data_IF_256707760394
#
_entry.id   IF_256707760394
#
_cell.length_a   1.000
_cell.length_b   1.000
_cell.length_c   1.000
_cell.angle_alpha   90.00
_cell.angle_beta   90.00
_cell.angle_gamma   90.00
#
_symmetry.space_group_name_H-M   'P 1'
#
loop_
_entity.id
_entity.type
_entity.pdbx_description
1 polymer ?
#
# COMPACT_ATOMS: atom_id res chain seq x y z
N UNK A 1 -17.82 11.70 29.81
CA UNK A 1 -17.21 12.20 29.02
C UNK A 1 -15.88 12.29 29.04
N UNK A 2 -15.65 12.27 30.42
CA UNK A 2 -13.89 11.80 30.59
C UNK A 2 -13.54 10.74 30.80
N UNK A 3 -14.60 9.63 30.42
CA UNK A 3 -13.65 8.13 30.53
C UNK A 3 -13.00 7.87 28.93
N UNK A 4 -13.81 8.62 27.78
CA UNK A 4 -13.74 8.40 26.84
C UNK A 4 -12.67 9.10 26.37
N UNK A 5 -12.49 10.44 26.45
CA UNK A 5 -11.11 10.96 26.20
C UNK A 5 -10.60 10.06 26.52
N UNK A 6 -10.07 9.76 27.96
CA UNK A 6 -9.25 8.87 28.05
C UNK A 6 -8.71 7.89 27.96
N UNK A 7 -9.85 7.19 27.48
CA UNK A 7 -9.55 5.85 26.30
C UNK A 7 -8.76 6.08 24.94
N UNK A 8 -9.54 7.37 24.46
CA UNK A 8 -8.96 8.06 23.43
C UNK A 8 -7.52 8.38 23.45
N UNK A 9 -6.77 9.34 24.01
CA UNK A 9 -5.82 9.25 24.45
C UNK A 9 -4.94 8.28 25.30
N UNK A 10 -5.25 7.13 25.34
CA UNK A 10 -4.00 5.82 25.76
C UNK A 10 -3.90 5.15 24.58
N UNK A 11 -5.43 5.29 23.70
CA UNK A 11 -5.05 4.75 22.39
C UNK A 11 -4.20 5.81 21.39
N UNK A 12 -4.24 6.92 21.39
CA UNK A 12 -3.63 7.58 20.66
C UNK A 12 -1.86 7.52 20.95
N UNK A 13 -1.53 7.06 22.23
CA UNK A 13 0.04 7.17 22.39
C UNK A 13 0.41 5.83 22.26
N UNK A 14 -0.72 4.81 22.07
CA UNK A 14 -0.57 3.20 21.39
C UNK A 14 -0.15 3.43 20.27
N UNK A 15 -0.89 4.33 19.68
CA UNK A 15 -0.87 4.21 18.10
C UNK A 15 0.62 5.10 17.98
N UNK A 16 1.23 5.62 18.90
CA UNK A 16 2.36 6.77 18.53
C UNK A 16 3.25 5.81 18.78
N UNK A 17 3.49 4.52 19.55
CA UNK A 17 4.02 3.67 20.31
C UNK A 17 4.26 2.30 19.25
N UNK A 18 3.47 2.50 18.27
CA UNK A 18 3.01 1.07 17.57
C UNK A 18 3.40 1.60 16.27
N UNK A 19 4.31 2.74 16.15
CA UNK A 19 4.91 3.15 14.67
C UNK A 19 3.55 3.69 13.83
N UNK A 20 3.01 4.12 14.03
CA UNK A 20 2.18 5.24 12.89
C UNK A 20 2.40 6.65 13.46
N UNK A 21 2.39 7.79 12.42
CA UNK A 21 2.19 9.42 13.14
C UNK A 21 0.78 10.01 12.63
N UNK A 22 0.66 10.70 13.49
CA UNK A 22 -0.36 11.30 13.49
C UNK A 22 -0.07 12.47 12.24
N UNK A 23 -0.25 12.66 10.87
CA UNK A 23 0.04 13.52 10.05
C UNK A 23 -0.23 15.05 10.39
N UNK A 24 -1.03 15.34 11.00
CA UNK A 24 -1.84 16.59 11.41
C UNK A 24 -0.86 17.43 12.14
N UNK A 25 -0.39 18.46 12.10
CA UNK A 25 0.28 19.10 12.93
C UNK A 25 -0.59 20.79 13.35
N UNK A 26 -2.28 20.50 13.35
CA UNK A 26 -2.94 21.64 13.14
C UNK A 26 -3.94 21.60 14.70
N UNK A 27 -3.99 22.27 15.21
CA UNK A 27 -4.74 22.19 16.06
C UNK A 27 -6.54 22.53 16.15
N UNK A 28 -6.80 22.79 14.69
CA UNK A 28 -8.08 23.32 14.34
C UNK A 28 -9.18 22.46 14.64
N UNK A 29 -10.32 22.72 15.52
CA UNK A 29 -11.40 21.82 15.38
C UNK A 29 -11.94 21.58 13.78
N UNK A 30 -12.46 19.97 14.21
CA UNK A 30 -13.13 19.25 12.93
C UNK A 30 -14.71 19.20 12.12
N UNK A 31 -15.21 19.52 13.75
CA UNK A 31 -16.60 19.22 14.08
C UNK A 31 -17.37 20.20 14.85
N UNK A 32 -18.26 20.91 14.58
CA UNK A 32 -18.73 22.12 14.85
C UNK A 32 -20.00 22.45 15.84
N UNK A 33 -20.59 22.13 16.80
CA UNK A 33 -21.36 21.72 17.10
C UNK A 33 -22.12 22.87 18.01
N UNK A 34 -23.69 23.08 17.95
CA UNK A 34 -24.45 24.97 18.90
C UNK A 34 -23.44 25.23 20.07
N UNK A 35 -22.97 24.55 20.46
CA UNK A 35 -22.12 24.85 22.30
C UNK A 35 -20.50 24.86 21.97
N UNK A 36 -19.96 24.88 20.80
CA UNK A 36 -18.70 24.08 20.60
C UNK A 36 -17.84 23.72 19.59
N UNK A 37 -16.46 23.25 19.48
CA UNK A 37 -16.34 22.56 18.52
C UNK A 37 -15.15 21.27 19.00
N UNK A 38 -14.71 20.27 18.41
CA UNK A 38 -14.35 19.09 19.01
C UNK A 38 -12.81 19.03 17.69
N UNK A 39 -12.22 18.33 17.86
CA UNK A 39 -11.42 17.38 17.06
C UNK A 39 -11.75 16.20 17.29
N UNK A 40 -12.38 15.54 16.18
CA UNK A 40 -12.55 13.99 15.97
C UNK A 40 -12.11 13.56 14.75
N UNK A 41 -11.78 14.29 13.57
CA UNK A 41 -11.19 13.62 12.46
C UNK A 41 -9.85 13.96 12.39
N UNK A 42 -8.78 12.74 11.92
CA UNK A 42 -7.54 12.72 11.74
C UNK A 42 -7.20 11.73 10.63
N UNK A 43 -6.38 11.93 9.94
CA UNK A 43 -5.57 11.52 8.89
C UNK A 43 -4.56 10.80 9.44
N UNK A 44 -4.06 9.78 9.13
CA UNK A 44 -3.09 8.78 9.87
C UNK A 44 -1.49 8.52 8.69
N UNK A 45 -0.74 8.04 8.83
CA UNK A 45 0.33 7.47 8.65
C UNK A 45 1.18 6.28 8.63
N UNK A 46 2.00 5.59 8.32
CA UNK A 46 3.37 4.95 8.78
C UNK A 46 4.54 6.05 8.90
N UNK A 47 5.37 5.33 9.89
CA UNK A 47 6.38 6.20 10.22
C UNK A 47 7.39 6.90 8.73
N UNK A 48 7.42 5.71 8.40
CA UNK A 48 8.45 5.22 6.80
C UNK A 48 7.67 6.18 5.92
N UNK A 49 6.69 6.73 6.10
CA UNK A 49 6.04 7.68 5.08
C UNK A 49 6.88 8.70 4.66
N UNK A 50 7.70 8.68 3.67
CA UNK A 50 7.79 10.30 2.89
C UNK A 50 7.21 11.22 2.56
N UNK A 51 7.00 12.03 3.21
CA UNK A 51 5.93 13.16 3.24
C UNK A 51 6.78 14.90 2.91
N UNK A 52 7.81 14.80 2.37
CA UNK A 52 8.71 16.50 2.29
C UNK A 52 7.44 17.01 1.97
N UNK A 53 6.74 18.48 3.00
CA UNK A 53 6.29 19.02 2.29
C UNK A 53 4.81 18.93 2.49
N UNK A 54 4.53 17.86 3.11
CA UNK A 54 3.53 17.51 3.59
C UNK A 54 2.65 19.06 4.49
N UNK A 55 1.56 19.38 3.93
CA UNK A 55 0.66 20.36 4.31
C UNK A 55 -0.54 19.95 4.96
N UNK A 56 -1.36 20.07 6.07
CA UNK A 56 -2.40 19.61 6.09
C UNK A 56 -2.97 21.27 6.45
N UNK A 57 -4.67 21.19 6.20
CA UNK A 57 -5.55 22.66 6.86
C UNK A 57 -6.78 22.03 6.75
N UNK A 58 -7.49 22.79 7.92
CA UNK A 58 -9.30 22.13 7.69
C UNK A 58 -10.05 23.55 7.64
N UNK A 59 -11.08 22.99 6.53
CA UNK A 59 -11.72 23.78 5.90
C UNK A 59 -13.38 23.79 5.68
N UNK A 60 -14.05 25.06 5.30
CA UNK A 60 -15.73 24.68 5.67
C UNK A 60 -15.98 24.13 4.42
N UNK A 61 -16.76 22.95 4.49
CA UNK A 61 -17.52 22.48 3.78
C UNK A 61 -18.26 23.52 2.47
N UNK A 62 -18.31 23.35 1.35
CA UNK A 62 -19.65 24.28 0.62
C UNK A 62 -20.74 24.37 0.72
N UNK A 63 -21.30 25.59 0.94
CA UNK A 63 -23.33 25.70 1.35
C UNK A 63 -23.52 24.62 -0.08
N UNK A 64 -24.43 23.31 0.31
CA UNK A 64 -25.31 23.24 -0.77
C UNK A 64 -26.74 23.92 -0.31
N UNK A 65 -27.16 24.72 -1.55
CA UNK A 65 -28.64 25.32 -1.65
C UNK A 65 -28.42 26.51 -0.36
N UNK A 66 -27.70 27.24 -0.32
CA UNK A 66 -27.18 28.20 0.96
C UNK A 66 -26.82 27.57 2.34
N UNK A 67 -27.24 26.46 2.85
CA UNK A 67 -27.28 25.41 3.97
C UNK A 67 -26.18 24.89 4.19
N UNK A 68 -25.51 25.20 5.19
CA UNK A 68 -24.46 24.00 5.43
C UNK A 68 -24.91 22.78 6.11
N UNK A 69 -24.17 21.95 4.62
CA UNK A 69 -25.22 20.66 5.06
C UNK A 69 -24.17 19.55 6.03
N UNK A 70 -23.18 20.18 6.54
CA UNK A 70 -22.61 19.27 7.61
C UNK A 70 -21.64 19.96 8.69
N UNK A 71 -22.08 20.10 9.42
CA UNK A 71 -21.05 20.35 10.89
C UNK A 71 -19.86 19.55 11.26
N UNK A 72 -19.25 18.95 10.57
CA UNK A 72 -18.00 18.59 9.96
C UNK A 72 -17.15 19.76 8.89
N UNK A 73 -15.81 19.92 9.48
CA UNK A 73 -14.78 20.93 8.36
C UNK A 73 -14.13 19.49 7.40
N UNK A 74 -13.83 20.07 6.70
CA UNK A 74 -12.97 19.50 5.26
C UNK A 74 -11.72 19.24 5.79
N UNK A 75 -10.94 18.01 6.07
CA UNK A 75 -9.38 17.82 6.62
C UNK A 75 -8.89 17.63 5.40
N UNK A 76 -8.13 18.43 5.10
CA UNK A 76 -7.48 18.27 3.90
C UNK A 76 -5.60 18.25 3.68
N UNK A 77 -5.45 17.12 3.25
CA UNK A 77 -4.07 17.18 3.63
C UNK A 77 -3.43 16.61 1.95
N UNK A 78 -2.25 17.82 1.67
CA UNK A 78 -1.19 17.79 0.43
C UNK A 78 -0.03 17.08 1.11
N UNK A 79 0.98 16.28 -0.05
CA UNK A 79 1.87 16.43 0.10
C UNK A 79 2.66 16.36 -1.79
N UNK A 80 3.84 16.20 -1.36
CA UNK A 80 4.76 15.58 -2.89
C UNK A 80 4.90 13.95 -3.08
N UNK A 81 4.29 13.77 -4.16
CA UNK A 81 3.84 12.51 -4.72
C UNK A 81 5.17 11.50 -5.08
N UNK A 82 6.23 12.71 -5.93
CA UNK A 82 7.66 12.53 -6.41
C UNK A 82 8.61 11.66 -5.15
N UNK A 83 8.56 12.74 -4.16
CA UNK A 83 9.21 12.09 -2.63
C UNK A 83 8.27 10.69 -2.73
N UNK A 84 7.56 10.66 -2.64
CA UNK A 84 7.39 8.76 -2.63
C UNK A 84 8.44 7.71 -3.47
N UNK A 85 8.23 8.23 -4.53
CA UNK A 85 9.19 7.41 -5.71
C UNK A 85 10.62 7.75 -5.70
N UNK A 86 10.96 8.46 -5.19
CA UNK A 86 12.92 8.95 -4.53
C UNK A 86 12.81 8.27 -4.08
N UNK A 87 12.36 7.33 -2.65
CA UNK A 87 12.52 6.55 -1.94
C UNK A 87 12.33 5.13 -2.56
N UNK A 88 13.54 4.50 -3.21
CA UNK A 88 13.33 2.97 -3.61
C UNK A 88 13.51 2.28 -2.36
N UNK A 89 12.43 1.73 -2.90
CA UNK A 89 11.83 0.39 -1.74
C UNK A 89 13.18 -0.57 -1.36
N UNK A 90 13.50 -1.10 -0.35
CA UNK A 90 15.02 -2.37 -0.11
C UNK A 90 14.45 -3.41 -1.02
N UNK A 91 13.49 -3.34 -1.40
CA UNK A 91 13.40 -4.99 -2.32
C UNK A 91 13.61 -4.34 -4.06
N UNK A 92 13.11 -3.13 -4.25
CA UNK A 92 13.19 -2.58 -5.65
C UNK A 92 14.89 -2.30 -5.47
N UNK A 93 15.82 -1.91 -4.24
CA UNK A 93 16.96 -1.92 -4.76
C UNK A 93 17.67 -3.06 -4.76
N UNK A 94 17.58 -4.36 -3.96
CA UNK A 94 17.90 -5.63 -4.12
C UNK A 94 17.50 -6.31 -5.71
N UNK A 95 16.28 -5.79 -6.06
CA UNK A 95 16.35 -5.96 -7.44
C UNK A 95 17.19 -5.80 -8.98
N UNK A 96 17.47 -4.32 -8.27
CA UNK A 96 18.54 -3.57 -9.19
C UNK A 96 19.94 -4.09 -8.95
N UNK A 97 19.88 -4.53 -8.12
CA UNK A 97 21.75 -5.40 -8.08
C UNK A 97 21.68 -6.31 -8.76
N UNK A 98 20.23 -7.32 -8.92
CA UNK A 98 20.45 -8.77 -9.12
C UNK A 98 20.13 -8.75 -10.78
N UNK A 99 21.60 -9.30 -11.22
CA UNK A 99 21.14 -9.34 -12.69
C UNK A 99 20.34 -10.25 -13.47
N UNK A 100 19.50 -9.85 -14.27
CA UNK A 100 18.44 -10.28 -14.98
C UNK A 100 18.97 -11.12 -16.68
N UNK A 101 18.59 -12.40 -16.60
CA UNK A 101 18.48 -12.75 -18.21
C UNK A 101 17.47 -12.54 -18.46
N UNK A 102 17.15 -11.77 -19.79
CA UNK A 102 15.80 -11.16 -20.58
C UNK A 102 15.53 -12.10 -21.64
N UNK A 103 15.08 -13.14 -21.78
CA UNK A 103 14.55 -13.88 -23.30
C UNK A 103 13.71 -12.60 -23.94
N UNK A 104 14.01 -12.63 -25.18
CA UNK A 104 13.53 -11.69 -26.42
C UNK A 104 12.88 -12.70 -27.05
N UNK A 105 11.77 -13.19 -26.79
CA UNK A 105 10.60 -14.20 -27.82
C UNK A 105 10.95 -14.02 -29.55
N UNK A 106 10.79 -12.85 -29.64
CA UNK A 106 10.92 -12.78 -31.16
C UNK A 106 12.37 -12.85 -31.94
N UNK A 107 13.47 -12.79 -30.81
CA UNK A 107 14.74 -13.29 -31.84
C UNK A 107 15.36 -14.45 -31.01
N UNK A 108 14.53 -15.39 -30.51
CA UNK A 108 14.95 -16.36 -30.28
C UNK A 108 14.64 -17.67 -31.76
N UNK A 109 15.60 -18.13 -31.12
CA UNK A 109 15.39 -19.47 -32.61
C UNK A 109 15.25 -21.03 -32.17
N UNK A 110 14.19 -21.04 -32.80
CA UNK A 110 13.28 -22.56 -32.24
C UNK A 110 14.23 -23.65 -31.73
N UNK A 111 15.05 -23.69 -32.05
CA UNK A 111 16.50 -24.42 -31.09
C UNK A 111 16.88 -24.35 -29.47
N UNK A 112 17.05 -22.95 -29.55
CA UNK A 112 16.94 -22.74 -28.30
C UNK A 112 15.69 -22.38 -27.24
N UNK A 113 14.54 -22.55 -27.96
CA UNK A 113 13.77 -22.66 -27.61
C UNK A 113 12.85 -24.60 -26.78
N UNK A 114 12.71 -25.10 -27.68
CA UNK A 114 13.54 -26.57 -27.82
C UNK A 114 13.79 -26.71 -26.69
N UNK A 115 15.53 -26.38 -26.55
CA UNK A 115 16.05 -26.59 -26.01
C UNK A 115 15.64 -26.24 -24.19
N UNK A 116 15.34 -24.67 -24.06
CA UNK A 116 14.83 -24.19 -23.29
C UNK A 116 13.35 -25.13 -22.67
N UNK A 117 12.74 -25.27 -23.43
CA UNK A 117 11.57 -26.37 -23.19
C UNK A 117 11.64 -27.31 -22.34
N UNK A 118 12.48 -28.51 -23.07
CA UNK A 118 12.90 -29.66 -22.66
C UNK A 118 13.53 -29.69 -21.01
N UNK A 119 14.17 -28.64 -20.59
CA UNK A 119 14.97 -28.05 -19.78
C UNK A 119 14.03 -27.82 -18.46
N UNK A 120 13.05 -26.86 -18.92
CA UNK A 120 12.03 -26.79 -18.01
C UNK A 120 11.02 -27.56 -17.51
N UNK A 121 10.71 -27.84 -18.13
CA UNK A 121 9.47 -29.25 -18.51
C UNK A 121 10.60 -30.69 -17.43
N UNK A 122 11.65 -30.68 -17.52
CA UNK A 122 12.33 -31.76 -17.16
C UNK A 122 12.40 -31.53 -15.37
N UNK A 123 12.89 -30.35 -15.38
CA UNK A 123 12.64 -29.56 -13.87
C UNK A 123 11.50 -29.77 -13.20
N UNK A 124 10.24 -29.47 -13.86
CA UNK A 124 9.16 -29.44 -13.55
C UNK A 124 8.69 -31.18 -12.99
N UNK A 125 9.03 -31.48 -14.00
CA UNK A 125 8.69 -33.38 -13.79
C UNK A 125 9.59 -33.69 -12.38
N UNK A 126 10.84 -33.09 -12.34
CA UNK A 126 11.66 -33.66 -11.15
C UNK A 126 11.15 -33.29 -9.52
N UNK A 127 10.57 -31.69 -9.89
CA UNK A 127 10.03 -31.17 -8.49
C UNK A 127 9.11 -32.26 -8.57
N UNK A 128 7.82 -32.40 -9.27
CA UNK A 128 6.71 -33.26 -9.34
C UNK A 128 6.33 -34.53 -8.33
N UNK A 129 7.56 -35.28 -9.53
CA UNK A 129 7.70 -36.81 -9.13
C UNK A 129 8.65 -36.70 -7.06
N UNK A 130 9.06 -35.87 -7.34
CA UNK A 130 9.62 -35.68 -5.95
C UNK A 130 8.47 -35.41 -5.08
N UNK A 131 7.39 -34.59 -4.83
CA UNK A 131 7.23 -33.56 -3.66
C UNK A 131 5.63 -33.89 -4.09
N UNK A 132 4.79 -34.43 -5.15
CA UNK A 132 3.70 -34.42 -5.50
C UNK A 132 3.47 -35.93 -6.51
N UNK A 133 3.80 -36.89 -5.96
CA UNK A 133 3.76 -38.49 -7.02
C UNK A 133 2.44 -38.55 -7.48
N UNK A 134 1.75 -38.30 -6.72
CA UNK A 134 0.21 -38.53 -7.48
C UNK A 134 -0.02 -37.26 -8.75
N UNK A 135 1.01 -37.05 -8.85
CA UNK A 135 0.60 -35.96 -10.60
C UNK A 135 1.98 -36.20 -11.27
N UNK A 136 2.43 -37.19 -11.23
CA UNK A 136 4.00 -37.32 -11.32
C UNK A 136 4.16 -37.31 -12.86
N UNK A 137 3.27 -36.65 -13.96
CA UNK A 137 3.48 -36.40 -14.84
C UNK A 137 2.70 -35.18 -15.69
N UNK A 138 3.45 -34.22 -16.69
CA UNK A 138 2.99 -33.33 -17.01
C UNK A 138 1.57 -33.37 -18.02
N UNK A 139 1.37 -34.56 -18.48
CA UNK A 139 0.08 -35.05 -19.52
C UNK A 139 -0.83 -34.94 -18.80
N UNK A 140 -0.98 -35.25 -17.01
CA UNK A 140 -1.69 -34.99 -16.29
C UNK A 140 -2.43 -33.85 -16.06
N UNK A 141 -1.21 -32.23 -16.08
CA UNK A 141 -2.07 -31.06 -15.92
C UNK A 141 -2.92 -30.75 -17.52
N UNK A 142 -3.99 -31.30 -17.11
CA UNK A 142 -4.97 -30.01 -18.09
C UNK A 142 -5.00 -28.94 -18.91
N UNK A 143 -4.12 -28.40 -19.59
CA UNK A 143 -3.95 -27.38 -20.21
C UNK A 143 -5.33 -26.46 -20.49
N UNK A 144 -6.06 -26.83 -20.66
CA UNK A 144 -7.75 -26.45 -21.07
C UNK A 144 -8.64 -25.81 -20.60
N UNK A 145 -8.18 -25.22 -19.30
CA UNK A 145 -8.46 -24.55 -17.98
C UNK A 145 -7.17 -23.08 -17.53
N UNK A 146 -7.02 -23.16 -18.69
CA UNK A 146 -5.91 -21.83 -18.65
C UNK A 146 -6.12 -20.62 -19.49
#
# INVERSE_FOLDING_TARGET
>A
RDAIFAQLNLWLDKAHSNNYHVIILGSSPTFYHQNGSSRLDYIWSSPGFPAPGLFSYVETCPKLNDHQFTDHHVLITAFDFNSCFATLAKARLKQKSEQRTIFLYKELKDDTWDKFSIEVNSRLELYLTTHHPSISSLSALSLDKL
#
